data_IF_012967226271
#
_entry.id   IF_012967226271
#
_cell.length_a   1.000
_cell.length_b   1.000
_cell.length_c   1.000
_cell.angle_alpha   90.00
_cell.angle_beta   90.00
_cell.angle_gamma   90.00
#
_symmetry.space_group_name_H-M   'P 1'
#
loop_
_entity.id
_entity.type
_entity.pdbx_description
1 polymer ?
2 non-polymer ?
3 non-polymer ?
4 non-polymer ?
5 water ?
#
# COMPACT_ATOMS: atom_id res chain seq x y z
N UNK A 12 4.77 0.59 -21.85
CA UNK A 12 5.80 1.59 -22.08
C UNK A 12 7.19 0.94 -22.10
N UNK A 13 7.61 0.50 -23.28
CA UNK A 13 8.89 -0.15 -23.42
C UNK A 13 9.23 -0.57 -24.85
N UNK A 14 10.36 -0.08 -25.35
CA UNK A 14 10.86 -0.46 -26.66
C UNK A 14 12.36 -0.17 -26.70
N UNK A 15 12.71 1.11 -26.80
CA UNK A 15 14.07 1.53 -26.48
C UNK A 15 14.27 1.41 -24.98
N UNK A 16 15.51 1.10 -24.57
CA UNK A 16 15.82 1.00 -23.15
C UNK A 16 17.26 1.49 -22.97
N UNK A 17 17.42 2.80 -23.04
CA UNK A 17 18.73 3.44 -23.06
C UNK A 17 19.00 4.00 -21.67
N UNK A 18 19.76 3.25 -20.87
CA UNK A 18 20.01 3.62 -19.49
C UNK A 18 21.48 3.98 -19.32
N UNK A 19 22.02 4.69 -20.31
CA UNK A 19 23.38 5.17 -20.25
C UNK A 19 24.38 4.05 -20.03
N UNK A 20 25.65 4.41 -19.84
CA UNK A 20 26.71 3.40 -19.77
C UNK A 20 26.85 2.73 -18.41
N UNK A 21 26.22 3.28 -17.36
CA UNK A 21 26.39 2.69 -16.03
C UNK A 21 25.71 1.34 -15.91
N UNK A 22 24.62 1.13 -16.66
CA UNK A 22 23.79 -0.06 -16.50
C UNK A 22 23.78 -0.83 -17.80
N UNK A 23 24.13 -2.12 -17.73
CA UNK A 23 24.30 -2.96 -18.90
C UNK A 23 23.73 -4.34 -18.61
N UNK A 24 23.79 -5.21 -19.62
CA UNK A 24 23.36 -6.60 -19.49
C UNK A 24 21.94 -6.68 -18.92
N UNK A 25 21.00 -6.08 -19.64
CA UNK A 25 19.56 -5.94 -19.48
C UNK A 25 18.86 -7.24 -19.86
N UNK A 26 17.88 -7.64 -19.05
CA UNK A 26 16.95 -8.75 -18.96
C UNK A 26 15.55 -8.23 -18.69
N UNK A 27 14.62 -8.63 -19.53
CA UNK A 27 13.24 -8.20 -19.39
C UNK A 27 12.59 -8.90 -18.19
N UNK A 28 11.84 -8.11 -17.40
CA UNK A 28 11.12 -8.62 -16.24
C UNK A 28 9.61 -8.60 -16.48
N UNK A 29 9.07 -7.49 -16.96
CA UNK A 29 7.65 -7.41 -17.21
C UNK A 29 7.19 -5.99 -17.45
N UNK A 30 5.88 -5.86 -17.64
CA UNK A 30 5.21 -4.58 -17.74
C UNK A 30 4.55 -4.24 -16.41
N UNK A 31 4.42 -2.95 -16.14
CA UNK A 31 3.73 -2.49 -14.95
C UNK A 31 2.66 -1.47 -15.30
N UNK A 32 2.16 -0.75 -14.29
CA UNK A 32 1.18 0.31 -14.51
C UNK A 32 1.81 1.62 -14.94
N UNK A 33 3.01 1.58 -15.53
CA UNK A 33 3.68 2.80 -15.95
C UNK A 33 4.49 2.57 -17.23
N UNK A 34 5.11 1.41 -17.35
CA UNK A 34 5.92 1.09 -18.50
C UNK A 34 6.52 -0.30 -18.44
N UNK A 35 7.84 -0.38 -18.59
CA UNK A 35 8.54 -1.66 -18.70
C UNK A 35 9.61 -1.76 -17.61
N UNK A 36 9.77 -2.96 -17.06
CA UNK A 36 10.71 -3.22 -15.97
C UNK A 36 11.73 -4.23 -16.45
N UNK A 37 13.01 -3.93 -16.21
CA UNK A 37 14.10 -4.83 -16.56
C UNK A 37 15.07 -4.90 -15.39
N UNK A 38 15.86 -5.96 -15.36
CA UNK A 38 17.03 -5.99 -14.49
C UNK A 38 18.25 -5.60 -15.32
N UNK A 39 19.28 -5.11 -14.63
CA UNK A 39 20.48 -4.66 -15.29
C UNK A 39 21.65 -4.76 -14.31
N UNK A 40 22.86 -4.78 -14.87
CA UNK A 40 24.07 -4.81 -14.07
C UNK A 40 24.55 -3.39 -13.81
N UNK A 41 24.75 -3.06 -12.54
CA UNK A 41 25.21 -1.74 -12.12
C UNK A 41 26.73 -1.77 -12.10
N UNK A 42 27.35 -1.21 -13.14
CA UNK A 42 28.80 -1.29 -13.27
C UNK A 42 29.54 -0.46 -12.23
N UNK A 43 28.84 0.39 -11.48
CA UNK A 43 29.46 1.11 -10.39
C UNK A 43 29.40 0.32 -9.09
N UNK A 44 28.22 -0.20 -8.75
CA UNK A 44 28.04 -0.99 -7.54
C UNK A 44 28.30 -2.48 -7.77
N UNK A 45 28.40 -2.91 -9.02
CA UNK A 45 28.73 -4.31 -9.35
C UNK A 45 27.66 -5.28 -8.85
N UNK A 46 26.41 -4.83 -8.77
CA UNK A 46 25.28 -5.67 -8.42
C UNK A 46 24.22 -5.48 -9.50
N UNK A 47 23.33 -6.46 -9.60
CA UNK A 47 22.19 -6.32 -10.49
C UNK A 47 21.08 -5.55 -9.80
N UNK A 48 20.45 -4.65 -10.55
CA UNK A 48 19.45 -3.75 -10.03
C UNK A 48 18.22 -3.87 -10.92
N UNK A 49 17.11 -3.30 -10.45
CA UNK A 49 15.92 -3.16 -11.27
C UNK A 49 15.91 -1.76 -11.88
N UNK A 50 15.48 -1.68 -13.14
CA UNK A 50 15.28 -0.39 -13.79
C UNK A 50 13.90 -0.36 -14.43
N UNK A 51 13.14 0.68 -14.13
CA UNK A 51 11.83 0.90 -14.71
C UNK A 51 11.89 2.07 -15.67
N UNK A 52 11.48 1.84 -16.91
CA UNK A 52 11.31 2.91 -17.89
C UNK A 52 9.89 3.44 -17.77
N UNK A 53 9.77 4.72 -17.42
CA UNK A 53 8.49 5.38 -17.24
C UNK A 53 8.31 6.32 -18.42
N UNK A 54 7.18 6.19 -19.11
CA UNK A 54 6.81 7.09 -20.20
C UNK A 54 5.44 7.65 -19.86
N UNK A 55 5.37 8.60 -18.92
CA UNK A 55 4.06 9.03 -18.40
C UNK A 55 3.52 10.28 -19.07
N UNK A 56 4.34 10.95 -19.87
CA UNK A 56 4.10 12.34 -20.25
C UNK A 56 2.97 12.53 -21.26
N UNK A 57 2.12 11.54 -21.50
CA UNK A 57 1.00 11.67 -22.43
C UNK A 57 -0.34 11.78 -21.72
N UNK A 58 -0.43 11.42 -20.45
CA UNK A 58 -1.70 11.34 -19.74
C UNK A 58 -1.56 11.97 -18.36
N UNK A 59 -2.51 12.85 -18.02
CA UNK A 59 -2.49 13.53 -16.74
C UNK A 59 -2.35 12.54 -15.58
N UNK A 60 -3.12 11.45 -15.64
CA UNK A 60 -3.16 10.51 -14.52
C UNK A 60 -1.79 9.89 -14.27
N UNK A 61 -1.13 9.45 -15.35
CA UNK A 61 0.20 8.84 -15.19
C UNK A 61 1.19 9.84 -14.64
N UNK A 62 1.13 11.09 -15.11
CA UNK A 62 2.04 12.11 -14.61
C UNK A 62 1.78 12.42 -13.14
N UNK A 63 0.51 12.50 -12.73
CA UNK A 63 0.20 12.76 -11.33
C UNK A 63 0.75 11.64 -10.46
N UNK A 64 0.49 10.39 -10.83
CA UNK A 64 0.97 9.27 -10.04
C UNK A 64 2.49 9.21 -10.04
N UNK A 65 3.11 9.49 -11.19
CA UNK A 65 4.57 9.49 -11.27
C UNK A 65 5.16 10.55 -10.33
N UNK A 66 4.65 11.77 -10.39
CA UNK A 66 5.16 12.82 -9.52
C UNK A 66 4.97 12.44 -8.07
N UNK A 67 3.77 11.95 -7.73
CA UNK A 67 3.47 11.58 -6.36
C UNK A 67 4.45 10.53 -5.85
N UNK A 68 4.67 9.47 -6.63
CA UNK A 68 5.55 8.39 -6.19
C UNK A 68 6.98 8.88 -6.05
N UNK A 69 7.48 9.66 -7.00
CA UNK A 69 8.85 10.13 -6.93
C UNK A 69 9.04 11.02 -5.71
N UNK A 70 8.10 11.96 -5.49
CA UNK A 70 8.23 12.86 -4.36
C UNK A 70 8.27 12.07 -3.05
N UNK A 71 7.37 11.10 -2.89
CA UNK A 71 7.33 10.33 -1.64
C UNK A 71 8.57 9.47 -1.48
N UNK A 72 8.93 8.72 -2.52
CA UNK A 72 10.01 7.75 -2.38
C UNK A 72 11.37 8.43 -2.19
N UNK A 73 11.56 9.64 -2.73
CA UNK A 73 12.80 10.36 -2.48
C UNK A 73 12.86 10.94 -1.08
N UNK A 74 11.71 11.22 -0.45
CA UNK A 74 11.71 11.77 0.91
C UNK A 74 11.82 10.69 1.96
N UNK A 75 11.28 9.51 1.70
CA UNK A 75 11.32 8.42 2.65
C UNK A 75 12.66 7.69 2.56
N UNK A 76 13.14 7.23 3.72
CA UNK A 76 14.35 6.39 3.78
C UNK A 76 14.09 5.36 4.88
N UNK A 77 13.79 4.13 4.46
CA UNK A 77 13.42 3.09 5.40
C UNK A 77 13.65 1.72 4.76
N UNK A 78 14.13 0.76 5.56
CA UNK A 78 14.48 -0.58 5.06
C UNK A 78 13.29 -1.31 4.45
N UNK A 79 12.07 -1.02 4.90
CA UNK A 79 10.88 -1.73 4.45
C UNK A 79 10.05 -0.91 3.46
N UNK A 80 10.65 0.08 2.83
CA UNK A 80 10.01 0.87 1.78
C UNK A 80 10.98 0.95 0.62
N UNK A 81 10.49 0.67 -0.58
CA UNK A 81 11.40 0.68 -1.73
C UNK A 81 11.95 2.09 -1.89
N UNK A 82 13.24 2.20 -2.18
CA UNK A 82 13.89 3.45 -2.41
C UNK A 82 14.21 3.64 -3.88
N UNK A 83 14.65 4.84 -4.22
CA UNK A 83 15.14 5.14 -5.54
C UNK A 83 16.64 5.36 -5.44
N UNK A 84 17.41 4.53 -6.15
CA UNK A 84 18.87 4.64 -6.13
C UNK A 84 19.41 5.61 -7.15
N UNK A 85 18.71 5.78 -8.27
CA UNK A 85 19.19 6.63 -9.36
C UNK A 85 17.99 6.93 -10.25
N UNK A 86 18.03 8.08 -10.92
CA UNK A 86 17.05 8.43 -11.92
C UNK A 86 17.77 8.94 -13.16
N UNK A 87 17.47 8.35 -14.32
CA UNK A 87 18.09 8.69 -15.59
C UNK A 87 17.06 9.40 -16.44
N UNK A 88 17.40 10.58 -16.94
CA UNK A 88 16.51 11.33 -17.82
C UNK A 88 17.35 12.33 -18.58
N UNK A 89 16.75 12.93 -19.59
CA UNK A 89 17.42 13.92 -20.41
C UNK A 89 17.80 15.15 -19.58
N UNK A 90 18.80 15.90 -20.04
CA UNK A 90 19.27 17.06 -19.26
C UNK A 90 18.38 18.27 -19.33
N UNK A 91 17.40 18.30 -20.23
CA UNK A 91 16.50 19.43 -20.38
C UNK A 91 15.05 18.95 -20.42
N UNK A 92 14.14 19.84 -20.03
CA UNK A 92 12.72 19.47 -20.04
C UNK A 92 12.27 19.18 -21.48
N UNK A 93 12.81 19.93 -22.44
CA UNK A 93 12.41 19.77 -23.83
C UNK A 93 12.76 18.38 -24.36
N UNK A 94 13.87 17.82 -23.90
CA UNK A 94 14.30 16.51 -24.36
C UNK A 94 13.82 15.39 -23.47
N UNK A 95 13.18 15.68 -22.33
CA UNK A 95 12.75 14.65 -21.39
C UNK A 95 11.48 14.01 -21.95
N UNK A 96 11.59 12.75 -22.36
CA UNK A 96 10.44 12.01 -22.86
C UNK A 96 10.25 10.69 -22.15
N UNK A 97 11.26 10.16 -21.49
CA UNK A 97 11.15 9.02 -20.61
C UNK A 97 11.90 9.37 -19.34
N UNK A 98 11.64 8.60 -18.29
CA UNK A 98 12.41 8.67 -17.07
C UNK A 98 12.68 7.23 -16.67
N UNK A 99 13.93 6.93 -16.32
CA UNK A 99 14.30 5.60 -15.85
C UNK A 99 14.56 5.64 -14.35
N UNK A 100 13.88 4.75 -13.61
CA UNK A 100 13.99 4.69 -12.16
C UNK A 100 14.78 3.44 -11.81
N UNK A 101 15.88 3.61 -11.07
CA UNK A 101 16.75 2.49 -10.68
C UNK A 101 16.51 2.17 -9.21
N UNK A 102 16.33 0.89 -8.90
CA UNK A 102 15.99 0.46 -7.54
C UNK A 102 16.66 -0.88 -7.24
N UNK A 103 16.75 -1.20 -5.95
CA UNK A 103 17.26 -2.50 -5.56
C UNK A 103 16.45 -3.58 -6.24
N UNK A 104 17.13 -4.65 -6.68
CA UNK A 104 16.44 -5.74 -7.35
C UNK A 104 15.70 -6.58 -6.32
N UNK A 105 14.41 -6.74 -6.53
CA UNK A 105 13.55 -7.56 -5.70
C UNK A 105 12.95 -8.64 -6.58
N UNK A 106 13.30 -9.89 -6.30
CA UNK A 106 13.01 -10.98 -7.22
C UNK A 106 11.55 -11.40 -7.24
N UNK A 107 10.75 -11.01 -6.24
CA UNK A 107 9.37 -11.48 -6.25
C UNK A 107 8.50 -10.46 -5.51
N UNK A 108 7.24 -10.81 -5.36
CA UNK A 108 6.31 -10.05 -4.53
C UNK A 108 5.40 -11.03 -3.83
N UNK A 109 4.64 -10.54 -2.83
CA UNK A 109 3.84 -11.43 -2.02
C UNK A 109 2.69 -12.05 -2.82
N UNK A 110 2.16 -11.35 -3.82
CA UNK A 110 1.14 -11.93 -4.67
C UNK A 110 1.65 -13.18 -5.36
N UNK A 111 2.81 -13.06 -6.02
CA UNK A 111 3.38 -14.20 -6.72
C UNK A 111 3.71 -15.33 -5.77
N UNK A 112 4.27 -15.01 -4.61
CA UNK A 112 4.60 -16.04 -3.63
C UNK A 112 3.36 -16.80 -3.16
N UNK A 113 2.27 -16.06 -2.88
CA UNK A 113 1.07 -16.71 -2.36
C UNK A 113 0.36 -17.56 -3.38
N UNK A 114 0.59 -17.34 -4.68
CA UNK A 114 -0.02 -18.19 -5.67
C UNK A 114 0.56 -19.60 -5.68
N UNK A 115 1.80 -19.79 -5.19
CA UNK A 115 2.46 -21.09 -5.27
C UNK A 115 3.09 -21.61 -3.99
N UNK A 116 3.28 -20.79 -2.96
CA UNK A 116 4.07 -21.17 -1.80
C UNK A 116 3.25 -21.11 -0.53
N UNK A 117 3.28 -22.18 0.25
CA UNK A 117 2.80 -22.17 1.62
C UNK A 117 3.79 -21.38 2.47
N UNK A 118 3.27 -20.52 3.34
CA UNK A 118 4.10 -19.75 4.26
C UNK A 118 4.07 -20.41 5.63
N UNK A 119 5.24 -20.68 6.20
CA UNK A 119 5.31 -21.13 7.58
C UNK A 119 4.83 -20.01 8.49
N UNK A 120 4.45 -20.39 9.73
CA UNK A 120 4.08 -19.36 10.71
C UNK A 120 5.23 -18.39 10.92
N UNK A 121 6.47 -18.88 10.90
CA UNK A 121 7.60 -17.99 11.09
C UNK A 121 7.71 -16.96 9.97
N UNK A 122 7.42 -17.37 8.73
CA UNK A 122 7.43 -16.42 7.62
C UNK A 122 6.28 -15.41 7.74
N UNK A 123 5.08 -15.88 8.09
CA UNK A 123 3.93 -14.99 8.26
C UNK A 123 4.28 -13.92 9.29
N UNK A 124 4.86 -14.35 10.40
CA UNK A 124 5.26 -13.47 11.47
C UNK A 124 6.24 -12.41 11.02
N UNK A 125 7.27 -12.86 10.31
CA UNK A 125 8.32 -11.98 9.84
C UNK A 125 7.82 -11.01 8.78
N UNK A 126 7.03 -11.51 7.83
CA UNK A 126 6.47 -10.62 6.81
C UNK A 126 5.56 -9.57 7.46
N UNK A 127 4.68 -10.01 8.36
CA UNK A 127 3.78 -9.05 9.01
C UNK A 127 4.56 -8.00 9.77
N UNK A 128 5.59 -8.42 10.51
CA UNK A 128 6.43 -7.47 11.22
C UNK A 128 6.98 -6.41 10.27
N UNK A 129 7.55 -6.85 9.14
CA UNK A 129 8.15 -5.90 8.21
C UNK A 129 7.11 -4.97 7.59
N UNK A 130 5.94 -5.50 7.22
CA UNK A 130 4.86 -4.64 6.71
C UNK A 130 4.53 -3.55 7.71
N UNK A 131 4.32 -3.93 8.96
CA UNK A 131 3.93 -2.96 9.99
C UNK A 131 5.07 -2.00 10.31
N UNK A 132 6.32 -2.47 10.26
CA UNK A 132 7.43 -1.58 10.53
C UNK A 132 7.53 -0.50 9.46
N UNK A 133 7.38 -0.88 8.19
CA UNK A 133 7.32 0.11 7.12
C UNK A 133 6.12 1.03 7.26
N UNK A 134 4.95 0.46 7.55
CA UNK A 134 3.73 1.27 7.69
C UNK A 134 3.86 2.25 8.84
N UNK A 135 4.51 1.85 9.94
CA UNK A 135 4.74 2.79 11.04
C UNK A 135 5.46 4.03 10.54
N UNK A 136 6.49 3.86 9.71
CA UNK A 136 7.21 5.01 9.18
C UNK A 136 6.32 5.85 8.28
N UNK A 137 5.62 5.21 7.33
CA UNK A 137 4.72 5.94 6.43
C UNK A 137 3.73 6.79 7.25
N UNK A 138 3.06 6.16 8.22
CA UNK A 138 2.07 6.86 9.02
C UNK A 138 2.70 7.97 9.86
N UNK A 139 3.94 7.77 10.33
CA UNK A 139 4.60 8.80 11.10
C UNK A 139 4.90 10.04 10.25
N UNK A 140 4.92 9.90 8.94
CA UNK A 140 5.08 11.01 8.02
C UNK A 140 3.75 11.66 7.68
N UNK A 141 2.66 11.23 8.34
CA UNK A 141 1.32 11.71 8.07
C UNK A 141 0.84 11.32 6.68
N UNK A 142 1.37 10.21 6.16
CA UNK A 142 1.02 9.71 4.84
C UNK A 142 0.22 8.42 4.99
N UNK A 143 -0.77 8.26 4.13
CA UNK A 143 -1.53 7.04 3.98
C UNK A 143 -1.15 6.39 2.66
N UNK A 144 -0.93 5.08 2.69
CA UNK A 144 -0.60 4.37 1.47
C UNK A 144 -1.84 4.19 0.58
N UNK A 145 -2.91 3.64 1.15
CA UNK A 145 -4.23 3.53 0.56
C UNK A 145 -4.38 2.45 -0.51
N UNK A 146 -3.35 1.65 -0.79
CA UNK A 146 -3.49 0.56 -1.75
C UNK A 146 -2.60 -0.61 -1.36
N UNK A 147 -2.56 -0.92 -0.07
CA UNK A 147 -1.75 -2.06 0.38
C UNK A 147 -2.44 -3.34 -0.04
N UNK A 148 -1.64 -4.26 -0.59
CA UNK A 148 -2.11 -5.55 -1.06
C UNK A 148 -0.87 -6.38 -1.41
N UNK A 149 -1.02 -7.69 -1.58
CA UNK A 149 0.18 -8.54 -1.78
C UNK A 149 1.05 -8.12 -2.93
N UNK A 150 0.48 -7.70 -4.06
CA UNK A 150 1.31 -7.34 -5.21
C UNK A 150 2.12 -6.06 -5.00
N UNK A 151 1.79 -5.27 -3.96
CA UNK A 151 2.54 -4.07 -3.63
C UNK A 151 3.53 -4.29 -2.50
N UNK A 152 3.85 -5.55 -2.21
CA UNK A 152 4.85 -5.92 -1.22
C UNK A 152 5.93 -6.73 -1.93
N UNK A 153 7.08 -6.13 -2.15
CA UNK A 153 8.17 -6.80 -2.84
C UNK A 153 9.02 -7.56 -1.84
N UNK A 154 9.59 -8.67 -2.32
CA UNK A 154 10.50 -9.46 -1.50
C UNK A 154 11.70 -9.86 -2.34
N UNK A 155 12.84 -9.95 -1.68
CA UNK A 155 14.02 -10.48 -2.34
C UNK A 155 14.28 -11.91 -1.85
N UNK A 156 15.39 -12.49 -2.32
CA UNK A 156 15.63 -13.91 -2.06
C UNK A 156 16.04 -14.19 -0.62
N UNK A 157 16.28 -13.16 0.19
CA UNK A 157 16.51 -13.38 1.61
C UNK A 157 15.32 -12.92 2.44
N UNK A 158 14.18 -12.71 1.77
CA UNK A 158 12.95 -12.42 2.50
C UNK A 158 12.85 -11.02 3.08
N UNK A 159 13.70 -10.10 2.64
CA UNK A 159 13.51 -8.68 2.95
C UNK A 159 12.27 -8.26 2.20
N UNK A 160 11.40 -7.51 2.89
CA UNK A 160 10.13 -7.05 2.33
C UNK A 160 10.13 -5.54 2.25
N UNK A 161 9.68 -5.00 1.12
CA UNK A 161 9.62 -3.56 0.90
C UNK A 161 8.28 -3.17 0.29
N UNK A 162 7.62 -2.19 0.90
CA UNK A 162 6.37 -1.66 0.41
C UNK A 162 6.61 -0.80 -0.82
N UNK A 163 5.76 -0.97 -1.84
CA UNK A 163 5.78 -0.20 -3.04
C UNK A 163 4.46 0.37 -3.47
N UNK A 164 4.46 1.17 -4.53
CA UNK A 164 3.27 1.73 -5.17
C UNK A 164 2.53 2.74 -4.31
N UNK A 165 3.07 3.96 -4.31
CA UNK A 165 2.46 5.07 -3.62
C UNK A 165 1.59 5.94 -4.54
N UNK A 166 1.08 5.37 -5.63
CA UNK A 166 0.32 6.15 -6.60
C UNK A 166 -1.00 6.68 -6.06
N UNK A 167 -1.57 6.00 -5.07
CA UNK A 167 -2.82 6.45 -4.44
C UNK A 167 -2.60 7.07 -3.06
N UNK A 168 -1.35 7.31 -2.68
CA UNK A 168 -1.07 7.82 -1.35
C UNK A 168 -1.58 9.24 -1.20
N UNK A 169 -1.92 9.59 0.04
CA UNK A 169 -2.41 10.93 0.36
C UNK A 169 -1.92 11.30 1.75
N UNK A 170 -1.91 12.61 2.03
CA UNK A 170 -1.69 13.07 3.39
C UNK A 170 -2.94 12.81 4.21
N UNK A 171 -2.78 12.30 5.43
CA UNK A 171 -3.91 11.97 6.28
C UNK A 171 -4.70 13.24 6.57
N UNK A 172 -6.03 13.09 6.62
CA UNK A 172 -6.93 14.23 6.80
C UNK A 172 -8.21 13.74 7.47
N UNK A 173 -8.11 13.31 8.72
CA UNK A 173 -9.29 12.74 9.39
C UNK A 173 -10.46 13.71 9.51
N UNK A 174 -10.20 15.02 9.60
CA UNK A 174 -11.29 15.97 9.76
C UNK A 174 -12.13 16.11 8.51
N UNK A 175 -11.64 15.65 7.36
CA UNK A 175 -12.35 15.75 6.10
C UNK A 175 -12.53 14.37 5.46
N UNK A 176 -12.71 13.35 6.28
CA UNK A 176 -12.87 11.98 5.83
C UNK A 176 -14.31 11.62 5.48
N UNK A 177 -15.30 12.38 5.95
CA UNK A 177 -16.68 11.93 5.81
C UNK A 177 -17.21 12.19 4.41
N UNK A 178 -18.03 11.25 3.95
CA UNK A 178 -18.68 11.31 2.65
C UNK A 178 -19.98 10.52 2.76
N UNK A 179 -20.77 10.56 1.70
CA UNK A 179 -22.01 9.81 1.67
C UNK A 179 -21.83 8.35 1.32
N UNK A 180 -22.95 7.64 1.32
CA UNK A 180 -23.02 6.22 1.01
C UNK A 180 -22.66 5.96 -0.46
N UNK A 181 -21.86 4.93 -0.70
CA UNK A 181 -21.54 4.47 -2.05
C UNK A 181 -20.72 5.49 -2.84
N UNK A 182 -19.84 6.20 -2.15
CA UNK A 182 -18.95 7.12 -2.84
C UNK A 182 -17.88 6.34 -3.60
N UNK A 183 -17.70 6.67 -4.88
CA UNK A 183 -16.75 5.94 -5.72
C UNK A 183 -15.35 5.99 -5.13
N UNK A 184 -14.61 4.89 -5.31
CA UNK A 184 -13.29 4.72 -4.73
C UNK A 184 -12.38 4.01 -5.71
N UNK A 185 -11.10 4.33 -5.68
CA UNK A 185 -10.14 3.88 -6.69
C UNK A 185 -9.37 2.64 -6.24
N UNK A 186 -9.00 2.55 -4.96
CA UNK A 186 -8.06 1.51 -4.54
C UNK A 186 -8.69 0.13 -4.65
N UNK A 187 -7.81 -0.89 -4.70
CA UNK A 187 -8.19 -2.25 -5.02
C UNK A 187 -9.32 -2.76 -4.13
N UNK A 188 -10.37 -3.28 -4.76
CA UNK A 188 -11.62 -3.56 -4.06
C UNK A 188 -11.43 -4.49 -2.86
N UNK A 189 -10.67 -5.59 -3.02
CA UNK A 189 -10.67 -6.64 -2.00
C UNK A 189 -10.04 -6.21 -0.69
N UNK A 190 -9.31 -5.09 -0.68
CA UNK A 190 -8.56 -4.64 0.48
C UNK A 190 -9.18 -3.39 1.11
N UNK A 191 -10.37 -2.99 0.66
CA UNK A 191 -11.06 -1.80 1.16
C UNK A 191 -11.74 -2.06 2.49
N UNK A 192 -11.52 -1.15 3.44
CA UNK A 192 -12.18 -1.21 4.73
C UNK A 192 -13.69 -0.98 4.57
N UNK A 193 -14.50 -1.54 5.46
CA UNK A 193 -15.96 -1.43 5.30
C UNK A 193 -16.43 0.00 5.20
N UNK A 194 -15.81 0.91 5.95
CA UNK A 194 -16.27 2.30 5.98
C UNK A 194 -16.13 3.01 4.64
N UNK A 195 -15.24 2.54 3.76
CA UNK A 195 -15.12 3.14 2.43
C UNK A 195 -16.47 3.12 1.73
N UNK A 196 -17.23 2.04 1.88
CA UNK A 196 -18.50 1.90 1.19
C UNK A 196 -19.64 2.62 1.90
N UNK A 197 -19.42 3.07 3.13
CA UNK A 197 -20.45 3.62 3.99
C UNK A 197 -20.34 5.12 4.16
N UNK A 198 -19.17 5.64 4.55
CA UNK A 198 -19.09 7.06 4.93
C UNK A 198 -17.68 7.62 4.94
N UNK A 199 -16.69 6.97 4.31
CA UNK A 199 -15.30 7.37 4.45
C UNK A 199 -14.64 7.53 3.08
N UNK A 200 -13.84 8.59 2.95
CA UNK A 200 -13.03 8.85 1.78
C UNK A 200 -11.67 8.17 1.83
N UNK A 201 -11.38 7.45 2.91
CA UNK A 201 -10.07 6.80 3.02
C UNK A 201 -8.96 7.76 3.37
N UNK A 202 -9.23 8.74 4.23
CA UNK A 202 -8.25 9.73 4.62
C UNK A 202 -7.80 9.56 6.07
N UNK A 203 -7.98 8.38 6.66
CA UNK A 203 -7.49 8.10 8.00
C UNK A 203 -6.61 6.85 7.99
N UNK A 204 -5.73 6.78 8.98
CA UNK A 204 -4.74 5.71 9.04
C UNK A 204 -5.40 4.33 9.18
N UNK A 205 -6.60 4.29 9.76
CA UNK A 205 -7.26 3.00 9.95
C UNK A 205 -7.55 2.29 8.64
N UNK A 206 -7.61 3.00 7.51
CA UNK A 206 -7.88 2.26 6.27
C UNK A 206 -6.71 1.36 5.91
N UNK A 207 -5.48 1.77 6.24
CA UNK A 207 -4.32 0.95 5.92
C UNK A 207 -4.23 -0.27 6.82
N UNK A 208 -4.60 -0.13 8.09
CA UNK A 208 -4.61 -1.27 8.99
C UNK A 208 -5.57 -2.34 8.51
N UNK A 209 -6.77 -1.95 8.05
CA UNK A 209 -7.67 -2.92 7.47
C UNK A 209 -6.99 -3.73 6.36
N UNK A 210 -6.35 -3.03 5.44
CA UNK A 210 -5.67 -3.73 4.33
C UNK A 210 -4.62 -4.72 4.83
N UNK A 211 -3.85 -4.32 5.85
CA UNK A 211 -2.87 -5.26 6.44
C UNK A 211 -3.58 -6.48 7.01
N UNK A 212 -4.72 -6.30 7.68
CA UNK A 212 -5.46 -7.44 8.17
C UNK A 212 -5.87 -8.37 7.05
N UNK A 213 -6.31 -7.81 5.93
CA UNK A 213 -6.66 -8.64 4.77
C UNK A 213 -5.44 -9.41 4.26
N UNK A 214 -4.28 -8.76 4.27
CA UNK A 214 -3.04 -9.42 3.82
C UNK A 214 -2.66 -10.55 4.78
N UNK A 215 -2.78 -10.30 6.08
CA UNK A 215 -2.52 -11.37 7.06
C UNK A 215 -3.42 -12.57 6.81
N UNK A 216 -4.72 -12.34 6.63
CA UNK A 216 -5.63 -13.44 6.37
C UNK A 216 -5.20 -14.21 5.13
N UNK A 217 -4.79 -13.48 4.08
CA UNK A 217 -4.37 -14.09 2.83
C UNK A 217 -3.08 -14.89 3.00
N UNK A 218 -2.18 -14.43 3.89
CA UNK A 218 -0.99 -15.23 4.18
C UNK A 218 -1.32 -16.51 4.92
N UNK A 219 -2.39 -16.51 5.71
CA UNK A 219 -2.76 -17.69 6.50
C UNK A 219 -3.36 -18.78 5.61
N UNK A 220 -4.03 -18.42 4.51
CA UNK A 220 -4.78 -19.38 3.72
C UNK A 220 -4.42 -19.42 2.24
N UNK A 221 -3.61 -18.48 1.75
CA UNK A 221 -3.29 -18.36 0.32
C UNK A 221 -4.49 -17.98 -0.54
N UNK A 222 -5.52 -17.37 0.05
CA UNK A 222 -6.70 -16.97 -0.69
C UNK A 222 -7.13 -15.62 -0.13
N UNK A 223 -7.63 -14.71 -0.98
CA UNK A 223 -8.18 -13.46 -0.44
C UNK A 223 -9.37 -13.72 0.48
N UNK A 224 -9.42 -13.00 1.59
CA UNK A 224 -10.46 -13.25 2.57
C UNK A 224 -11.81 -12.66 2.13
N UNK A 225 -11.80 -11.50 1.45
CA UNK A 225 -13.03 -10.80 1.06
C UNK A 225 -12.98 -10.51 -0.44
N UNK A 226 -13.16 -11.51 -1.29
CA UNK A 226 -13.05 -11.28 -2.75
C UNK A 226 -14.35 -10.78 -3.40
N UNK A 227 -14.74 -9.57 -3.04
CA UNK A 227 -15.99 -9.03 -3.57
C UNK A 227 -15.96 -8.88 -5.08
N UNK A 228 -17.11 -9.13 -5.70
CA UNK A 228 -17.25 -9.08 -7.16
C UNK A 228 -17.77 -7.74 -7.65
N UNK A 229 -18.12 -6.84 -6.73
CA UNK A 229 -18.60 -5.51 -7.08
C UNK A 229 -18.58 -4.66 -5.82
N UNK A 230 -18.78 -3.36 -6.01
CA UNK A 230 -18.56 -2.39 -4.94
C UNK A 230 -19.25 -2.79 -3.65
N UNK A 231 -20.57 -3.03 -3.73
CA UNK A 231 -21.31 -3.37 -2.52
C UNK A 231 -21.08 -4.81 -2.08
N UNK A 232 -20.71 -5.70 -3.01
CA UNK A 232 -20.39 -7.09 -2.65
C UNK A 232 -19.24 -7.12 -1.68
N UNK A 233 -18.32 -6.16 -1.79
CA UNK A 233 -17.21 -6.10 -0.87
C UNK A 233 -17.70 -5.97 0.57
N UNK A 234 -18.66 -5.08 0.79
CA UNK A 234 -19.21 -4.92 2.14
C UNK A 234 -19.92 -6.19 2.59
N UNK A 235 -20.65 -6.85 1.69
CA UNK A 235 -21.39 -8.03 2.09
C UNK A 235 -20.45 -9.19 2.43
N UNK A 236 -19.30 -9.30 1.74
CA UNK A 236 -18.30 -10.30 2.12
C UNK A 236 -17.78 -10.03 3.52
N UNK A 237 -17.48 -8.77 3.83
CA UNK A 237 -16.97 -8.42 5.16
C UNK A 237 -17.98 -8.82 6.23
N UNK A 238 -19.25 -8.45 6.03
CA UNK A 238 -20.27 -8.72 7.03
C UNK A 238 -20.58 -10.20 7.14
N UNK A 239 -20.36 -10.96 6.07
CA UNK A 239 -20.57 -12.39 6.14
C UNK A 239 -19.63 -13.10 7.09
N UNK A 240 -18.47 -12.51 7.38
CA UNK A 240 -17.51 -13.07 8.31
C UNK A 240 -17.57 -12.37 9.67
N UNK A 241 -17.58 -11.04 9.67
CA UNK A 241 -17.62 -10.30 10.94
C UNK A 241 -18.96 -10.39 11.62
N UNK A 242 -20.03 -10.71 10.88
CA UNK A 242 -21.37 -10.64 11.41
C UNK A 242 -21.90 -9.21 11.36
N UNK A 243 -23.18 -9.09 11.71
CA UNK A 243 -23.81 -7.79 11.67
C UNK A 243 -23.16 -6.86 12.69
N UNK A 244 -22.96 -5.58 12.35
CA UNK A 244 -22.40 -4.66 13.34
C UNK A 244 -23.35 -4.42 14.50
N UNK A 245 -22.75 -4.22 15.67
CA UNK A 245 -23.48 -3.96 16.90
C UNK A 245 -24.18 -2.61 16.84
N UNK A 246 -25.15 -2.44 17.74
CA UNK A 246 -25.84 -1.17 17.84
C UNK A 246 -24.87 -0.03 18.06
N UNK A 247 -23.85 -0.23 18.90
CA UNK A 247 -22.87 0.82 19.16
C UNK A 247 -22.13 1.22 17.89
N UNK A 248 -21.68 0.23 17.13
CA UNK A 248 -20.93 0.52 15.91
C UNK A 248 -21.83 1.12 14.84
N UNK A 249 -23.11 0.75 14.83
CA UNK A 249 -24.02 1.32 13.86
C UNK A 249 -24.35 2.77 14.21
N UNK A 250 -24.44 3.08 15.51
CA UNK A 250 -24.72 4.47 15.88
C UNK A 250 -23.59 5.42 15.50
N UNK A 251 -22.40 4.89 15.14
CA UNK A 251 -21.32 5.71 14.61
C UNK A 251 -21.46 6.01 13.12
N UNK A 252 -22.40 5.38 12.44
CA UNK A 252 -22.66 5.64 11.03
C UNK A 252 -23.89 6.56 10.99
N UNK A 253 -23.65 7.87 10.85
CA UNK A 253 -24.74 8.83 11.03
C UNK A 253 -25.54 9.02 9.75
N UNK A 254 -24.92 8.83 8.58
CA UNK A 254 -25.62 9.08 7.35
C UNK A 254 -26.68 8.02 7.10
N UNK A 255 -27.92 8.48 6.85
CA UNK A 255 -29.08 7.60 6.83
C UNK A 255 -29.00 6.52 5.78
N UNK A 256 -28.52 6.83 4.57
CA UNK A 256 -28.52 5.80 3.54
C UNK A 256 -27.62 4.64 3.94
N UNK A 257 -26.47 4.94 4.54
CA UNK A 257 -25.57 3.89 4.97
C UNK A 257 -26.14 3.14 6.17
N UNK A 258 -26.64 3.87 7.17
CA UNK A 258 -27.25 3.24 8.34
C UNK A 258 -28.40 2.32 7.92
N UNK A 259 -29.28 2.83 7.06
CA UNK A 259 -30.47 2.06 6.72
C UNK A 259 -30.16 0.90 5.80
N UNK A 260 -29.11 1.01 4.99
CA UNK A 260 -28.66 -0.17 4.27
C UNK A 260 -28.27 -1.27 5.25
N UNK A 261 -27.46 -0.93 6.25
CA UNK A 261 -27.03 -1.94 7.21
C UNK A 261 -28.22 -2.52 7.96
N UNK A 262 -29.18 -1.67 8.34
CA UNK A 262 -30.34 -2.15 9.08
C UNK A 262 -31.25 -3.04 8.23
N UNK A 263 -31.17 -2.92 6.91
CA UNK A 263 -32.03 -3.70 6.02
C UNK A 263 -31.53 -5.12 5.81
N UNK A 264 -30.29 -5.40 6.22
CA UNK A 264 -29.70 -6.71 5.95
C UNK A 264 -30.14 -7.73 6.98
N UNK A 265 -30.24 -9.00 6.58
CA UNK A 265 -30.50 -10.05 7.57
C UNK A 265 -29.38 -10.13 8.60
N UNK A 266 -29.77 -10.47 9.82
CA UNK A 266 -28.82 -10.67 10.90
C UNK A 266 -27.91 -11.84 10.57
N UNK A 267 -26.60 -11.61 10.74
CA UNK A 267 -25.58 -12.64 10.55
C UNK A 267 -24.71 -12.67 11.80
N UNK A 268 -24.44 -13.87 12.30
CA UNK A 268 -23.52 -14.01 13.42
C UNK A 268 -22.08 -14.09 12.91
N UNK A 269 -21.16 -13.66 13.77
CA UNK A 269 -19.74 -13.69 13.43
C UNK A 269 -19.28 -15.12 13.16
N UNK A 270 -18.42 -15.28 12.17
CA UNK A 270 -17.77 -16.56 11.89
C UNK A 270 -16.45 -16.58 12.66
N UNK A 271 -16.22 -17.54 13.54
CA UNK A 271 -14.99 -17.53 14.34
C UNK A 271 -13.76 -17.67 13.47
N UNK A 272 -12.73 -16.89 13.80
CA UNK A 272 -11.50 -16.91 13.01
C UNK A 272 -10.89 -18.30 12.96
N UNK A 273 -10.99 -19.06 14.05
CA UNK A 273 -10.37 -20.38 14.10
C UNK A 273 -11.10 -21.41 13.25
N UNK A 274 -12.34 -21.12 12.83
CA UNK A 274 -13.01 -21.99 11.87
C UNK A 274 -12.60 -21.68 10.45
N UNK A 275 -12.30 -20.41 10.16
CA UNK A 275 -11.79 -20.02 8.86
C UNK A 275 -10.33 -20.41 8.68
N UNK A 276 -9.56 -20.38 9.76
CA UNK A 276 -8.11 -20.60 9.71
C UNK A 276 -7.73 -21.63 10.76
N UNK A 277 -8.12 -22.89 10.54
CA UNK A 277 -7.91 -23.92 11.59
C UNK A 277 -6.46 -24.21 11.88
N UNK A 278 -5.52 -23.88 10.99
CA UNK A 278 -4.12 -24.15 11.21
C UNK A 278 -3.36 -22.96 11.80
N UNK A 279 -4.02 -21.84 12.04
CA UNK A 279 -3.33 -20.61 12.40
C UNK A 279 -2.97 -20.55 13.88
N UNK A 280 -1.87 -19.88 14.16
CA UNK A 280 -1.44 -19.55 15.52
C UNK A 280 -2.52 -18.71 16.21
N UNK A 281 -2.88 -19.07 17.44
CA UNK A 281 -3.97 -18.35 18.12
C UNK A 281 -3.63 -16.88 18.33
N UNK A 282 -2.35 -16.56 18.56
CA UNK A 282 -1.98 -15.15 18.71
C UNK A 282 -2.12 -14.40 17.39
N UNK A 283 -1.82 -15.06 16.27
CA UNK A 283 -2.02 -14.44 14.97
C UNK A 283 -3.50 -14.11 14.77
N UNK A 284 -4.39 -15.02 15.15
CA UNK A 284 -5.82 -14.77 14.97
C UNK A 284 -6.31 -13.67 15.89
N UNK A 285 -5.74 -13.53 17.08
CA UNK A 285 -6.15 -12.44 17.95
C UNK A 285 -5.78 -11.09 17.34
N UNK A 286 -4.58 -11.00 16.76
CA UNK A 286 -4.17 -9.78 16.09
C UNK A 286 -5.02 -9.54 14.84
N UNK A 287 -5.30 -10.59 14.06
CA UNK A 287 -6.16 -10.47 12.90
C UNK A 287 -7.51 -9.88 13.29
N UNK A 288 -8.09 -10.38 14.38
CA UNK A 288 -9.39 -9.89 14.84
C UNK A 288 -9.34 -8.39 15.10
N UNK A 289 -8.24 -7.91 15.70
CA UNK A 289 -8.11 -6.51 16.05
C UNK A 289 -7.86 -5.62 14.83
N UNK A 290 -7.23 -6.16 13.79
CA UNK A 290 -7.05 -5.43 12.55
C UNK A 290 -8.34 -5.39 11.74
N UNK A 291 -9.05 -6.50 11.68
CA UNK A 291 -10.32 -6.60 10.95
C UNK A 291 -11.52 -6.32 11.86
N UNK A 292 -11.44 -5.19 12.54
CA UNK A 292 -12.50 -4.68 13.39
C UNK A 292 -13.33 -3.70 12.57
N UNK A 293 -14.66 -3.87 12.63
CA UNK A 293 -15.57 -3.08 11.78
C UNK A 293 -15.45 -1.59 12.08
N UNK A 294 -15.52 -1.22 13.34
CA UNK A 294 -15.50 0.19 13.72
C UNK A 294 -14.08 0.71 13.59
N UNK A 295 -13.82 1.70 12.74
CA UNK A 295 -12.44 2.15 12.56
C UNK A 295 -11.85 2.81 13.77
N UNK A 296 -12.69 3.36 14.67
CA UNK A 296 -12.17 3.98 15.87
C UNK A 296 -11.63 2.92 16.85
N UNK A 297 -12.21 1.73 16.86
CA UNK A 297 -11.80 0.64 17.74
C UNK A 297 -10.70 -0.22 17.12
N UNK A 298 -10.45 -0.06 15.84
CA UNK A 298 -9.46 -0.85 15.14
C UNK A 298 -8.06 -0.55 15.68
N UNK A 299 -7.22 -1.58 15.74
CA UNK A 299 -5.88 -1.43 16.30
C UNK A 299 -5.05 -0.46 15.46
N UNK A 300 -4.19 0.30 16.11
CA UNK A 300 -3.24 1.19 15.46
C UNK A 300 -1.96 0.41 15.11
N UNK A 301 -1.18 0.97 14.17
CA UNK A 301 0.01 0.28 13.67
C UNK A 301 0.99 -0.03 14.80
N UNK A 302 1.17 0.90 15.75
CA UNK A 302 2.14 0.67 16.81
C UNK A 302 1.62 -0.33 17.85
N UNK A 303 0.29 -0.41 18.03
CA UNK A 303 -0.29 -1.42 18.91
C UNK A 303 -0.14 -2.80 18.29
N UNK A 304 -0.27 -2.87 16.97
CA UNK A 304 -0.08 -4.14 16.28
C UNK A 304 1.35 -4.62 16.42
N UNK A 305 2.32 -3.72 16.24
CA UNK A 305 3.72 -4.09 16.45
C UNK A 305 3.96 -4.62 17.86
N UNK A 306 3.23 -4.08 18.86
CA UNK A 306 3.36 -4.46 20.27
C UNK A 306 2.54 -5.68 20.66
N UNK A 307 1.82 -6.28 19.72
CA UNK A 307 0.97 -7.41 20.04
C UNK A 307 1.81 -8.65 20.34
N UNK A 308 1.36 -9.51 21.24
CA UNK A 308 2.13 -10.72 21.58
C UNK A 308 2.57 -11.56 20.38
N UNK A 309 1.80 -11.58 19.29
CA UNK A 309 2.20 -12.39 18.15
C UNK A 309 3.59 -11.99 17.66
N UNK A 310 3.92 -10.70 17.74
CA UNK A 310 5.16 -10.15 17.17
C UNK A 310 6.23 -9.92 18.22
N UNK A 311 6.08 -10.51 19.40
CA UNK A 311 6.96 -10.20 20.52
C UNK A 311 8.43 -10.51 20.22
N UNK A 312 8.71 -11.52 19.40
CA UNK A 312 10.10 -11.87 19.11
C UNK A 312 10.80 -10.80 18.28
N UNK A 313 10.06 -9.95 17.56
CA UNK A 313 10.61 -8.91 16.71
C UNK A 313 10.48 -7.51 17.28
N UNK A 314 9.46 -7.26 18.08
CA UNK A 314 9.14 -5.90 18.49
C UNK A 314 10.31 -5.22 19.20
N UNK A 315 10.70 -4.07 18.69
CA UNK A 315 11.79 -3.29 19.23
C UNK A 315 11.60 -1.84 18.82
N UNK A 316 10.87 -1.02 19.59
CA UNK A 316 10.52 0.33 19.12
C UNK A 316 11.72 1.20 18.76
N UNK A 317 12.87 0.98 19.41
CA UNK A 317 14.06 1.76 19.10
C UNK A 317 14.66 1.40 17.75
N UNK A 318 14.26 0.25 17.18
CA UNK A 318 14.68 -0.17 15.85
C UNK A 318 13.52 -0.14 14.86
N UNK A 319 12.55 0.73 15.12
CA UNK A 319 11.37 0.91 14.28
C UNK A 319 11.27 2.42 14.05
N UNK A 320 12.05 2.94 13.12
CA UNK A 320 12.21 4.38 13.00
C UNK A 320 10.97 5.07 12.47
N UNK A 321 10.89 6.36 12.80
CA UNK A 321 9.85 7.23 12.28
C UNK A 321 10.47 8.31 11.41
N UNK A 322 9.63 8.96 10.64
CA UNK A 322 10.09 9.94 9.67
C UNK A 322 10.54 11.21 10.37
N UNK A 323 11.60 11.81 9.84
CA UNK A 323 12.09 13.08 10.34
C UNK A 323 11.22 14.23 9.85
N UNK A 324 10.66 14.09 8.65
CA UNK A 324 10.04 15.20 7.93
C UNK A 324 8.65 14.78 7.47
N UNK A 325 7.67 14.78 8.39
CA UNK A 325 6.30 14.50 7.97
C UNK A 325 5.81 15.46 6.91
N UNK A 326 4.93 14.95 6.07
CA UNK A 326 4.44 15.66 4.89
C UNK A 326 3.39 16.67 5.28
N UNK A 327 3.61 17.92 4.88
CA UNK A 327 2.55 18.90 4.72
C UNK A 327 2.40 19.32 3.26
N UNK A 328 3.05 18.60 2.35
CA UNK A 328 3.06 18.95 0.93
C UNK A 328 1.78 18.46 0.26
N UNK A 329 1.68 18.74 -1.04
CA UNK A 329 0.48 18.44 -1.82
C UNK A 329 0.68 17.11 -2.56
N UNK A 330 -0.12 16.11 -2.19
CA UNK A 330 -0.17 14.84 -2.91
C UNK A 330 -1.42 14.70 -3.76
N UNK A 331 -2.29 15.71 -3.78
CA UNK A 331 -3.49 15.65 -4.61
C UNK A 331 -3.15 15.99 -6.06
N UNK A 332 -2.36 17.07 -6.27
CA UNK A 332 -1.83 17.40 -7.58
C UNK A 332 -2.94 17.51 -8.63
N UNK A 333 -4.16 17.81 -8.18
CA UNK A 333 -5.32 17.74 -9.06
C UNK A 333 -5.49 19.00 -9.90
N UNK A 334 -5.16 20.16 -9.36
CA UNK A 334 -5.35 21.43 -10.07
C UNK A 334 -4.04 21.92 -10.69
N UNK A 335 -3.36 21.05 -11.42
CA UNK A 335 -2.07 21.39 -12.03
C UNK A 335 -2.10 21.04 -13.51
N UNK A 336 -1.78 21.98 -14.41
CA UNK A 336 -1.73 21.63 -15.83
C UNK A 336 -0.56 20.71 -16.13
N UNK A 337 -0.72 19.92 -17.18
CA UNK A 337 0.29 18.93 -17.54
C UNK A 337 1.65 19.58 -17.75
N UNK A 338 1.67 20.85 -18.16
CA UNK A 338 2.95 21.55 -18.33
C UNK A 338 3.65 21.69 -16.99
N UNK A 339 2.90 22.01 -15.93
CA UNK A 339 3.51 22.15 -14.62
C UNK A 339 3.86 20.79 -14.02
N UNK A 340 3.06 19.76 -14.28
CA UNK A 340 3.44 18.42 -13.80
C UNK A 340 4.78 17.98 -14.38
N UNK A 341 4.96 18.16 -15.70
CA UNK A 341 6.24 17.77 -16.30
C UNK A 341 7.39 18.55 -15.69
N UNK A 342 7.20 19.86 -15.48
CA UNK A 342 8.25 20.68 -14.87
C UNK A 342 8.56 20.20 -13.45
N UNK A 343 7.53 19.82 -12.69
CA UNK A 343 7.77 19.36 -11.33
C UNK A 343 8.50 18.02 -11.32
N UNK A 344 8.19 17.13 -12.27
CA UNK A 344 8.93 15.87 -12.37
C UNK A 344 10.39 16.16 -12.73
N UNK A 345 10.61 17.08 -13.66
CA UNK A 345 11.98 17.47 -14.01
C UNK A 345 12.73 17.96 -12.77
N UNK A 346 12.12 18.85 -12.00
CA UNK A 346 12.79 19.41 -10.83
C UNK A 346 13.04 18.35 -9.76
N UNK A 347 12.07 17.46 -9.55
CA UNK A 347 12.22 16.45 -8.51
C UNK A 347 13.33 15.45 -8.81
N UNK A 348 13.64 15.25 -10.08
CA UNK A 348 14.65 14.27 -10.49
C UNK A 348 16.03 14.89 -10.70
N UNK A 349 16.18 16.18 -10.41
CA UNK A 349 17.42 16.89 -10.72
C UNK A 349 18.61 16.39 -9.92
N UNK A 350 18.39 15.87 -8.71
CA UNK A 350 19.51 15.53 -7.83
C UNK A 350 20.38 14.41 -8.38
N UNK A 351 19.88 13.65 -9.36
CA UNK A 351 20.63 12.52 -9.91
C UNK A 351 21.41 12.90 -11.15
N UNK A 352 21.34 14.15 -11.59
CA UNK A 352 22.10 14.58 -12.75
C UNK A 352 23.52 14.94 -12.33
N UNK A 353 24.53 14.64 -13.15
CA UNK A 353 25.88 15.13 -12.86
C UNK A 353 25.93 16.63 -12.65
N UNK A 354 25.21 17.40 -13.46
CA UNK A 354 25.19 18.85 -13.32
C UNK A 354 26.48 19.51 -13.75
X LIG B 1 10.34 -5.75 -9.98
X LIG B 1 9.05 -5.70 -10.72
X LIG B 1 8.31 -4.61 -10.59
X LIG B 1 9.80 -3.59 -9.00
X LIG B 1 10.12 -2.50 -8.19
X LIG B 1 11.35 -2.45 -7.51
X LIG B 1 12.28 -3.47 -7.62
X LIG B 1 11.95 -4.55 -8.43
X LIG B 1 10.72 -4.64 -9.13
X LIG B 1 8.58 -3.65 -9.66
X LIG B 1 11.05 -6.73 -10.13
X LIG B 1 12.81 -5.57 -8.59
X LIG B 1 11.64 -1.39 -6.74
X LIG B 1 8.87 -6.37 -11.33
X LIG B 1 7.55 -4.48 -11.10
X LIG B 1 9.54 -1.79 -8.05
X LIG B 1 13.11 -3.43 -7.18
X LIG B 1 12.97 -5.75 -9.40
X LIG B 1 12.46 -1.17 -6.73
X LIG C 1 -15.61 -0.91 -7.94
X LIG C 1 -14.84 0.29 -7.58
X LIG C 1 -14.90 -1.68 -8.95
X LIG C 1 -15.84 -1.74 -6.76
X LIG C 1 -16.91 -0.45 -8.47
X LIG D 1 -26.31 9.40 2.79
X LIG D 1 -25.19 8.85 2.57
X LIG D 1 -26.99 9.20 3.81
X LIG D 1 -26.82 10.34 1.70
X LIG D 1 -28.09 10.92 1.80
X LIG D 1 -28.56 11.75 0.83
X LIG D 1 -27.81 12.06 -0.28
X LIG D 1 -26.53 11.50 -0.41
X LIG D 1 -26.04 10.63 0.59
X LIG D 1 -28.62 10.72 2.54
X LIG D 1 -29.41 12.13 0.91
X LIG D 1 -28.12 12.63 -0.94
X LIG D 1 -26.01 11.70 -1.16
X LIG D 1 -25.19 10.26 0.48
#
# INVERSE_FOLDING_TARGET
AAAAGAGPEMVRGQVFDVGPRYTNLSYIGEGAYGMVCSAYDNVNKVRVAIKKISPFEHQTYCQRTLREIKILLRFRHENIIGINDIIRAPTIEQMKDVYIVQDLMETDLYKLLKTQHLSNDHICYFLYQILRGLKYIHSANVLHRDLKPSNLLLNTTCDLKICDFGLARVADPDHDHTGFLTEYVATRWYRAPEIMLNSKGYTKSIDIWSVGCILAEMLSNRPIFPGKHYLDQLNHILGILGSPSQEDLNCIINLKARNYLLSLPHKNKVPWNRLFPNADSKALDLLDKMLTFNPHKRIEVEQALAHPYLEQYYDPSDEPIAEAPFKFDMELDDLPKEKLKELIFEETARFQPGYRS
B7S C10 C01 C02 C04 C05 C06 C07 C08 C09 O03 O11 O12 O13 H011 H021 H051 H071 H121 H131
SO4 S O1 O2 O3 O4
BEZ C O1 O2 C1 C2 C3 C4 C5 C6 H2 H3 H4 H5 H6
#
